data_IF_058639577870
#
_entry.id   IF_058639577870
#
_cell.length_a   1.000
_cell.length_b   1.000
_cell.length_c   1.000
_cell.angle_alpha   90.00
_cell.angle_beta   90.00
_cell.angle_gamma   90.00
#
_symmetry.space_group_name_H-M   'P 1'
#
loop_
_entity.id
_entity.type
_entity.pdbx_description
1 polymer ?
#
# COMPACT_ATOMS: atom_id res chain seq x y z
N UNK A 1 -3.86 21.69 6.88
CA UNK A 1 -3.72 19.99 6.80
C UNK A 1 -3.28 20.01 5.41
N UNK A 2 -2.23 19.40 4.43
CA UNK A 2 -1.77 19.36 3.65
C UNK A 2 -2.95 18.73 2.36
N UNK A 3 -3.86 19.82 1.49
CA UNK A 3 -4.69 19.60 0.77
C UNK A 3 -4.23 18.66 -0.70
N UNK A 4 -3.03 19.28 -1.10
CA UNK A 4 -2.29 18.55 -2.03
C UNK A 4 -2.65 16.70 -2.09
N UNK A 5 -1.88 16.85 -0.94
CA UNK A 5 -1.22 15.34 -0.56
C UNK A 5 -2.71 14.62 0.05
N UNK A 6 -3.59 14.53 0.54
CA UNK A 6 -4.98 14.19 0.27
C UNK A 6 -4.86 13.80 -0.91
N UNK A 7 -5.47 14.83 -1.97
CA UNK A 7 -5.36 14.53 -3.09
C UNK A 7 -5.02 13.43 -3.99
N UNK A 8 -3.57 13.54 -3.87
CA UNK A 8 -2.79 12.38 -4.25
C UNK A 8 -3.15 11.16 -3.31
N UNK A 9 -3.27 10.63 -2.67
CA UNK A 9 -4.10 9.78 -1.65
C UNK A 9 -5.23 9.57 -2.29
N UNK A 10 -6.14 10.05 -2.16
CA UNK A 10 -7.36 10.01 -3.20
C UNK A 10 -7.29 9.29 -4.54
N UNK A 11 -6.17 9.73 -5.11
CA UNK A 11 -6.02 8.87 -6.67
C UNK A 11 -5.34 7.53 -5.95
N UNK A 12 -4.72 7.17 -5.31
CA UNK A 12 -4.41 5.94 -4.64
C UNK A 12 -5.14 4.98 -4.10
N UNK A 13 -6.75 5.55 -4.38
CA UNK A 13 -7.97 5.14 -3.57
C UNK A 13 -8.40 4.53 -1.82
N UNK A 14 -8.13 6.07 -2.06
CA UNK A 14 -7.57 6.65 0.05
C UNK A 14 -9.18 6.93 -0.30
N UNK A 15 -10.02 7.10 0.85
CA UNK A 15 -11.07 7.94 1.18
C UNK A 15 -10.54 9.25 1.55
N UNK A 16 -11.51 10.16 1.78
CA UNK A 16 -10.88 11.34 2.24
C UNK A 16 -10.50 11.67 3.32
N UNK A 17 -11.47 11.12 4.08
CA UNK A 17 -11.39 10.08 5.94
C UNK A 17 -9.81 9.71 6.39
N UNK A 18 -9.70 8.74 5.41
CA UNK A 18 -8.58 8.04 5.80
C UNK A 18 -7.25 8.52 5.11
N UNK A 19 -7.11 9.10 3.75
CA UNK A 19 -6.20 10.14 3.78
C UNK A 19 -5.76 10.79 4.82
N UNK A 20 -7.07 11.61 5.42
CA UNK A 20 -6.59 12.71 6.49
C UNK A 20 -6.20 12.11 7.75
N UNK A 21 -6.33 10.98 8.27
CA UNK A 21 -6.16 10.44 9.30
C UNK A 21 -4.60 9.84 9.01
N UNK A 22 -4.38 9.62 8.10
CA UNK A 22 -2.64 8.79 7.77
C UNK A 22 -2.18 10.21 7.86
N UNK A 23 -2.23 11.14 7.27
CA UNK A 23 -1.23 12.27 7.37
C UNK A 23 -1.06 12.68 8.71
N UNK A 24 -2.39 12.49 9.84
CA UNK A 24 -2.39 13.09 11.15
C UNK A 24 -1.46 11.91 12.16
N UNK A 25 -1.48 10.81 11.85
CA UNK A 25 -0.73 9.31 12.15
C UNK A 25 0.93 9.81 11.55
N UNK A 26 0.80 9.96 10.15
CA UNK A 26 2.12 10.33 10.11
C UNK A 26 2.85 11.82 10.46
N UNK A 27 2.33 12.31 11.08
CA UNK A 27 2.87 14.19 11.76
C UNK A 27 3.17 13.78 13.23
N UNK A 28 1.83 13.19 14.13
CA UNK A 28 1.99 12.83 15.42
C UNK A 28 2.66 11.65 15.87
N UNK A 29 2.82 10.95 14.97
CA UNK A 29 4.15 9.60 15.06
C UNK A 29 2.86 8.31 15.20
N UNK A 30 2.36 8.36 16.66
CA UNK A 30 1.76 7.69 17.45
C UNK A 30 0.58 8.87 17.72
N UNK A 31 -0.77 8.23 17.85
CA UNK A 31 -1.67 9.04 18.33
C UNK A 31 -3.34 8.04 18.84
N UNK A 32 -3.31 8.61 19.83
CA UNK A 32 -4.89 8.07 20.09
C UNK A 32 -6.18 8.80 19.14
N UNK A 33 -6.55 8.01 19.34
CA UNK A 33 -8.56 8.50 18.59
C UNK A 33 -8.89 9.51 18.89
N UNK A 34 -8.39 10.39 20.12
CA UNK A 34 -9.05 11.46 20.86
C UNK A 34 -7.95 12.96 19.99
N UNK A 35 -6.81 12.34 19.54
CA UNK A 35 -5.83 13.30 18.95
C UNK A 35 -5.66 13.51 17.77
N UNK A 36 -6.53 12.12 17.37
CA UNK A 36 -6.45 12.27 15.93
C UNK A 36 -7.68 13.24 15.52
N UNK A 37 -8.91 12.70 16.47
CA UNK A 37 -9.89 13.80 16.28
C UNK A 37 -9.68 15.13 16.34
N UNK A 38 -8.58 15.61 17.66
CA UNK A 38 -8.33 17.20 17.46
C UNK A 38 -7.30 17.39 16.17
N UNK A 39 -6.58 16.63 16.19
CA UNK A 39 -6.13 16.84 14.88
C UNK A 39 -6.42 17.05 13.21
N UNK A 40 -7.27 16.06 12.83
CA UNK A 40 -8.09 16.21 12.11
C UNK A 40 -9.57 16.60 11.74
N UNK A 41 -9.94 16.95 13.01
CA UNK A 41 -11.37 17.45 12.77
C UNK A 41 -12.49 16.55 12.23
N UNK A 42 -11.86 14.83 12.37
CA UNK A 42 -13.14 13.91 11.40
C UNK A 42 -14.02 14.15 13.16
N UNK A 43 -15.30 13.71 12.89
CA UNK A 43 -16.30 13.38 13.91
C UNK A 43 -15.86 11.93 14.70
N UNK A 44 -15.52 12.08 15.83
CA UNK A 44 -15.01 10.56 16.37
C UNK A 44 -15.90 9.27 15.88
N UNK A 45 -17.02 9.25 15.46
CA UNK A 45 -17.32 8.01 14.82
C UNK A 45 -17.16 7.78 13.71
N UNK A 46 -16.62 8.70 12.83
CA UNK A 46 -15.91 8.08 11.83
C UNK A 46 -14.72 7.87 11.58
N UNK A 47 -13.83 8.51 12.79
CA UNK A 47 -12.69 7.76 13.00
C UNK A 47 -12.12 6.14 13.67
N UNK A 48 -13.67 6.03 14.20
CA UNK A 48 -13.43 4.81 14.71
C UNK A 48 -13.58 3.39 13.41
N UNK A 49 -14.42 4.06 12.99
CA UNK A 49 -15.23 3.18 11.42
C UNK A 49 -14.22 3.07 10.70
N UNK A 50 -13.41 3.97 10.71
CA UNK A 50 -12.28 4.61 9.16
C UNK A 50 -10.68 3.33 9.79
N UNK A 51 -10.36 3.71 11.20
CA UNK A 51 -9.25 3.38 11.39
C UNK A 51 -9.57 1.45 11.55
N UNK A 52 -10.89 1.00 12.13
CA UNK A 52 -10.72 -0.44 11.55
C UNK A 52 -10.92 -0.66 10.08
N UNK A 53 -11.24 -0.08 9.58
CA UNK A 53 -11.04 -0.45 7.94
C UNK A 53 -9.95 -0.30 7.74
N UNK A 54 -8.99 0.74 7.81
CA UNK A 54 -7.67 0.91 7.82
C UNK A 54 -6.85 -0.13 8.28
N UNK A 55 -7.22 -0.59 9.66
CA UNK A 55 -6.09 -2.19 10.39
C UNK A 55 -6.80 -3.24 9.53
N UNK A 56 -8.24 -3.28 9.41
CA UNK A 56 -8.41 -4.24 8.28
C UNK A 56 -7.40 -4.41 7.01
N UNK A 57 -6.97 -3.47 6.08
CA UNK A 57 -6.08 -3.44 5.36
C UNK A 57 -4.60 -3.02 5.53
N UNK A 58 -4.17 -3.36 6.60
CA UNK A 58 -3.02 -3.34 7.76
C UNK A 58 -2.19 -1.88 7.18
N UNK A 59 -2.98 -0.92 7.10
CA UNK A 59 -2.52 0.48 6.50
C UNK A 59 -1.93 1.35 8.07
N UNK A 60 -2.73 0.73 9.25
CA UNK A 60 -2.42 1.70 10.53
C UNK A 60 -2.16 0.11 11.07
N UNK A 61 -1.01 -0.14 12.28
CA UNK A 61 -1.26 -0.52 13.44
C UNK A 61 -1.66 0.07 14.45
N UNK A 62 -2.55 -0.94 14.97
CA UNK A 62 -3.44 -1.06 16.09
C UNK A 62 -2.10 -0.99 17.65
N UNK A 63 -1.90 -0.38 18.56
CA UNK A 63 -0.62 -0.36 19.92
C UNK A 63 -1.98 -0.97 20.79
N UNK A 64 -2.21 -1.56 21.31
CA UNK A 64 -3.20 -2.00 22.63
C UNK A 64 -2.38 -2.09 23.50
N UNK A 65 -3.30 -0.67 24.14
CA UNK A 65 -3.32 -0.25 25.74
C UNK A 65 -3.70 0.67 26.48
N UNK A 66 -3.93 1.29 27.25
CA UNK A 66 -4.89 1.94 28.24
C UNK A 66 -4.37 3.27 28.44
N UNK A 67 -4.20 4.06 27.43
CA UNK A 67 -5.60 4.13 25.89
C UNK A 67 -4.59 3.62 25.38
N UNK A 68 -5.45 3.10 23.92
CA UNK A 68 -4.91 2.86 22.77
C UNK A 68 -4.31 3.56 21.86
N UNK A 69 -3.33 3.27 21.19
CA UNK A 69 -2.35 3.86 20.52
C UNK A 69 -2.86 3.65 18.96
N UNK A 70 -2.60 4.37 18.03
CA UNK A 70 -2.90 3.88 16.93
C UNK A 70 -1.33 4.86 15.96
N UNK A 71 -0.68 3.70 14.75
CA UNK A 71 0.08 3.71 14.54
C UNK A 71 -0.13 3.87 12.70
N UNK A 72 0.94 4.83 12.08
CA UNK A 72 1.02 4.66 10.90
C UNK A 72 1.73 3.74 10.37
N UNK A 73 1.62 2.92 9.26
CA UNK A 73 2.49 2.42 8.79
C UNK A 73 3.41 3.34 7.94
N UNK A 74 4.61 3.04 7.72
CA UNK A 74 5.87 3.41 6.67
C UNK A 74 5.10 3.74 5.19
N UNK A 75 5.28 4.88 5.05
CA UNK A 75 4.44 5.36 3.00
C UNK A 75 5.49 4.71 2.38
N UNK A 76 6.32 4.24 2.38
CA UNK A 76 7.15 3.31 1.57
C UNK A 76 6.50 2.10 1.63
N UNK A 77 6.81 1.43 2.79
CA UNK A 77 5.61 -0.13 2.76
C UNK A 77 4.39 0.47 2.70
N UNK A 78 3.67 1.29 2.64
CA UNK A 78 2.18 1.43 2.47
C UNK A 78 2.03 1.62 0.87
N UNK A 79 3.38 2.01 -0.19
CA UNK A 79 3.08 1.99 -1.24
C UNK A 79 3.22 0.84 -1.49
N UNK A 80 4.64 0.00 -1.39
CA UNK A 80 4.58 -1.60 -1.98
C UNK A 80 3.38 -1.89 -1.76
N UNK A 81 2.77 -2.25 -0.65
CA UNK A 81 1.19 -3.05 -0.47
C UNK A 81 0.53 -2.40 -1.09
N UNK A 82 -0.11 -1.50 -1.65
CA UNK A 82 -0.70 -1.13 -2.51
C UNK A 82 -0.41 -1.31 -4.04
N UNK A 83 0.92 -0.91 -4.36
CA UNK A 83 1.56 -2.14 -5.59
C UNK A 83 1.33 -3.24 -5.80
N UNK A 84 1.71 -3.89 -4.74
CA UNK A 84 1.50 -5.32 -5.17
C UNK A 84 0.09 -6.07 -5.00
N UNK A 85 -1.19 -5.12 -4.38
CA UNK A 85 -2.24 -5.49 -4.44
C UNK A 85 -3.02 -4.90 -5.24
N UNK A 86 -2.42 -3.83 -5.97
CA UNK A 86 -2.98 -3.23 -7.73
C UNK A 86 -2.45 -4.82 -8.42
N UNK A 87 -1.33 -4.68 -8.59
CA UNK A 87 -0.70 -5.91 -9.39
C UNK A 87 -1.23 -7.17 -9.83
N UNK A 88 -1.60 -7.66 -8.48
CA UNK A 88 -2.11 -8.76 -8.49
C UNK A 88 -3.64 -8.99 -8.79
N UNK A 89 -4.31 -7.61 -8.73
CA UNK A 89 -5.77 -7.52 -9.04
C UNK A 89 -6.04 -7.50 -10.40
N UNK A 90 -4.84 -6.74 -11.11
CA UNK A 90 -4.78 -6.42 -12.41
C UNK A 90 -4.54 -7.98 -12.82
N UNK A 91 -3.30 -9.02 -12.22
CA UNK A 91 -3.19 -10.46 -13.13
C UNK A 91 -4.22 -10.89 -13.40
N UNK A 92 -4.90 -10.97 -11.94
CA UNK A 92 -5.95 -12.03 -11.98
C UNK A 92 -7.60 -11.57 -13.02
N UNK A 93 -7.40 -10.13 -12.79
CA UNK A 93 -8.53 -9.77 -14.04
C UNK A 93 -8.17 -10.06 -15.53
N UNK A 94 -6.55 -9.70 -15.92
CA UNK A 94 -6.28 -10.17 -16.87
C UNK A 94 -6.49 -11.74 -17.78
N UNK A 95 -5.77 -12.33 -16.41
CA UNK A 95 -6.51 -14.22 -16.66
C UNK A 95 -7.65 -14.44 -16.32
N UNK A 96 -8.90 -13.73 -16.05
CA UNK A 96 -9.98 -13.52 -15.87
C UNK A 96 -10.85 -13.27 -17.83
N UNK A 97 -10.23 -12.32 -18.09
CA UNK A 97 -10.03 -11.36 -19.81
C UNK A 97 -10.10 -12.53 -20.71
N UNK A 98 -8.35 -13.10 -20.77
CA UNK A 98 -8.29 -14.18 -21.01
C UNK A 98 -8.85 -15.64 -21.42
N UNK A 99 -9.18 -15.83 -20.45
CA UNK A 99 -10.25 -16.69 -20.21
C UNK A 99 -11.68 -16.55 -20.99
N UNK A 100 -12.40 -15.49 -20.36
CA UNK A 100 -13.67 -15.16 -21.23
C UNK A 100 -13.21 -14.93 -22.71
N UNK A 101 -12.47 -14.88 -23.02
CA UNK A 101 -11.70 -14.18 -24.38
C UNK A 101 -10.63 -15.31 -25.23
N UNK A 102 -11.91 -16.52 -24.98
CA UNK A 102 -11.38 -17.58 -25.93
C UNK A 102 -11.67 -17.13 -27.50
N UNK A 103 -11.13 -16.18 -28.34
CA UNK A 103 -11.67 -16.05 -29.73
C UNK A 103 -10.62 -14.84 -30.38
N UNK A 104 -9.83 -14.16 -29.70
CA UNK A 104 -9.25 -12.83 -30.49
C UNK A 104 -7.64 -13.77 -30.48
N UNK A 105 -7.48 -14.25 -31.42
CA UNK A 105 -5.89 -14.73 -31.80
C UNK A 105 -4.72 -13.60 -31.54
N UNK A 106 -3.84 -14.11 -30.93
CA UNK A 106 -2.67 -13.48 -31.13
C UNK A 106 -2.80 -12.42 -32.26
N UNK A 107 -2.72 -11.39 -31.44
CA UNK A 107 -2.07 -9.63 -32.23
C UNK A 107 -1.83 -8.64 -31.31
N UNK A 108 -0.59 -8.50 -30.94
CA UNK A 108 0.22 -7.31 -30.42
C UNK A 108 -0.52 -6.59 -29.10
N UNK A 109 0.37 -7.18 -28.12
CA UNK A 109 1.06 -5.99 -27.29
C UNK A 109 2.63 -6.12 -27.12
N UNK A 110 3.22 -5.43 -28.03
CA UNK A 110 4.60 -4.85 -28.02
C UNK A 110 3.95 -3.47 -27.52
N UNK A 111 5.06 -3.23 -26.33
CA UNK A 111 5.04 -1.59 -26.58
C UNK A 111 3.83 -1.12 -25.44
N UNK A 112 4.75 -1.07 -23.80
CA UNK A 112 4.64 0.29 -22.98
C UNK A 112 5.34 -0.56 -21.36
N UNK A 113 4.58 -1.24 -20.98
CA UNK A 113 4.33 -1.59 -19.96
C UNK A 113 4.76 -3.16 -19.87
N UNK A 114 6.03 -3.51 -20.15
CA UNK A 114 6.85 -4.64 -19.63
C UNK A 114 7.47 -4.06 -18.36
N UNK A 115 7.12 -4.27 -17.09
CA UNK A 115 7.84 -4.57 -16.24
C UNK A 115 9.17 -4.38 -16.32
N UNK A 116 10.07 -3.90 -16.00
CA UNK A 116 11.38 -4.00 -15.84
C UNK A 116 11.97 -5.49 -15.42
N UNK A 117 12.35 -6.15 -16.35
CA UNK A 117 13.04 -7.55 -16.02
C UNK A 117 14.57 -7.22 -15.69
N UNK A 118 14.90 -6.38 -15.37
CA UNK A 118 16.16 -5.44 -14.79
C UNK A 118 16.21 -6.05 -13.39
N UNK A 119 15.29 -6.21 -12.24
CA UNK A 119 15.03 -6.59 -11.09
C UNK A 119 15.56 -8.21 -10.79
N UNK A 120 15.35 -9.36 -12.11
CA UNK A 120 15.64 -10.61 -11.62
C UNK A 120 17.51 -11.11 -12.00
N UNK A 121 18.05 -9.51 -12.48
CA UNK A 121 19.14 -10.11 -12.69
C UNK A 121 20.21 -9.76 -11.19
N UNK A 122 20.04 -8.68 -10.54
CA UNK A 122 20.77 -8.46 -9.20
C UNK A 122 20.76 -9.33 -8.02
N UNK A 123 19.44 -9.85 -7.83
CA UNK A 123 19.01 -10.89 -6.87
C UNK A 123 19.82 -12.18 -7.21
N UNK A 124 20.26 -12.86 -8.20
CA UNK A 124 21.16 -13.80 -8.84
C UNK A 124 22.71 -13.55 -9.10
N UNK A 125 23.32 -12.86 -8.53
CA UNK A 125 24.60 -12.57 -8.58
C UNK A 125 25.13 -12.38 -7.32
N UNK A 126 24.64 -11.99 -5.97
CA UNK A 126 24.58 -11.87 -4.90
C UNK A 126 25.31 -13.23 -4.39
N UNK A 127 24.25 -14.11 -4.78
CA UNK A 127 24.30 -15.87 -4.11
C UNK A 127 25.36 -16.62 -5.06
N UNK A 128 25.96 -16.05 -6.08
CA UNK A 128 26.73 -16.37 -6.54
C UNK A 128 28.58 -15.90 -5.77
N UNK A 129 28.54 -15.02 -5.35
CA UNK A 129 29.89 -14.73 -4.95
C UNK A 129 29.88 -15.07 -3.50
N UNK A 130 28.66 -15.45 -2.41
CA UNK A 130 28.62 -16.27 -1.07
C UNK A 130 29.22 -17.57 -0.85
N UNK A 131 28.84 -18.30 -2.05
CA UNK A 131 29.00 -19.55 -2.94
C UNK A 131 30.40 -19.82 -2.91
N UNK A 132 31.38 -19.01 -3.44
CA UNK A 132 32.36 -19.06 -4.09
C UNK A 132 33.48 -18.90 -2.99
N UNK A 133 33.32 -18.20 -1.62
CA UNK A 133 33.95 -17.77 -0.47
C UNK A 133 33.82 -19.12 0.53
N UNK A 134 33.12 -19.54 0.42
CA UNK A 134 33.41 -21.23 1.87
C UNK A 134 33.52 -22.20 1.01
N UNK A 135 33.83 -22.44 0.25
CA UNK A 135 34.39 -23.74 -0.70
C UNK A 135 36.03 -23.75 -0.63
N UNK A 136 36.81 -23.36 0.40
CA UNK A 136 38.04 -23.29 0.64
C UNK A 136 38.34 -24.63 1.87
#
# INVERSE_FOLDING_TARGET
MYPELVGKLQKLGFTENEAKIYIGLLSLGEATAREIHEFTHVPRPKIYATLERMSKKKYIEVIEGTPAYFRSIDPEQLTERLRNEFLFSLNETLKELNSAGYGMKNRCVNSRYAFPLSLKKEFNEEKREENILKGR
#
